data_IF_188683130237
#
_entry.id   IF_188683130237
#
_cell.length_a   1.000
_cell.length_b   1.000
_cell.length_c   1.000
_cell.angle_alpha   90.00
_cell.angle_beta   90.00
_cell.angle_gamma   90.00
#
_symmetry.space_group_name_H-M   'P 1'
#
loop_
_entity.id
_entity.type
_entity.pdbx_description
1 polymer ?
#
# COMPACT_ATOMS: atom_id res chain seq x y z
N UNK A 1 -14.91 -30.67 6.00
CA UNK A 1 -14.52 -31.71 5.94
C UNK A 1 -14.75 -32.50 7.42
N UNK A 2 -14.51 -32.25 8.35
CA UNK A 2 -14.33 -32.51 9.85
C UNK A 2 -15.62 -33.46 10.10
N UNK A 3 -16.68 -32.20 9.99
CA UNK A 3 -18.27 -32.85 10.01
C UNK A 3 -18.61 -34.69 9.33
N UNK A 4 -18.28 -34.11 7.97
CA UNK A 4 -18.05 -35.53 7.23
C UNK A 4 -17.69 -36.54 7.86
N UNK A 5 -16.02 -36.42 8.17
CA UNK A 5 -14.96 -37.49 8.92
C UNK A 5 -15.71 -38.42 10.20
N UNK A 6 -16.65 -37.46 11.30
CA UNK A 6 -17.63 -37.49 11.83
C UNK A 6 -18.60 -38.70 11.79
N UNK A 7 -19.57 -37.98 10.87
CA UNK A 7 -20.69 -39.28 10.45
C UNK A 7 -20.50 -40.21 9.80
N UNK A 8 -18.94 -40.19 9.33
CA UNK A 8 -18.23 -41.56 8.49
C UNK A 8 -18.03 -42.62 9.80
N UNK A 9 -16.69 -41.82 10.29
CA UNK A 9 -16.27 -42.73 11.42
C UNK A 9 -17.05 -42.90 12.77
N UNK A 10 -18.50 -42.30 13.19
CA UNK A 10 -19.09 -42.88 14.30
C UNK A 10 -20.90 -43.45 13.63
N UNK A 11 -20.69 -42.47 12.75
CA UNK A 11 -22.44 -43.08 12.42
C UNK A 11 -22.58 -44.33 10.92
N UNK A 12 -20.94 -44.59 10.81
CA UNK A 12 -21.12 -45.26 10.08
C UNK A 12 -21.63 -44.64 8.13
N UNK A 13 -21.85 -43.93 8.03
CA UNK A 13 -22.14 -42.95 6.61
C UNK A 13 -21.06 -43.56 5.50
N UNK A 14 -21.50 -43.61 4.54
CA UNK A 14 -21.36 -43.79 3.36
C UNK A 14 -19.94 -42.13 3.42
N UNK A 15 -19.26 -41.78 1.93
CA UNK A 15 -18.97 -40.27 1.75
C UNK A 15 -19.57 -39.36 1.26
N UNK A 16 -21.10 -40.09 0.54
CA UNK A 16 -21.55 -39.50 -0.31
C UNK A 16 -22.58 -39.09 0.64
N UNK A 17 -22.50 -39.29 1.71
CA UNK A 17 -23.93 -39.50 2.64
C UNK A 17 -23.53 -38.19 3.99
N UNK A 18 -22.24 -38.26 3.84
CA UNK A 18 -21.89 -37.45 5.05
C UNK A 18 -21.11 -36.33 4.00
N UNK A 19 -20.93 -36.15 2.69
CA UNK A 19 -21.06 -34.65 2.04
C UNK A 19 -22.38 -33.90 1.29
N UNK A 20 -23.66 -35.09 1.79
CA UNK A 20 -24.99 -34.52 1.63
C UNK A 20 -25.37 -34.06 2.72
N UNK A 21 -25.24 -34.90 3.79
CA UNK A 21 -25.30 -33.73 5.33
C UNK A 21 -24.60 -32.54 5.74
N UNK A 22 -23.30 -32.46 5.46
CA UNK A 22 -22.46 -31.21 4.95
C UNK A 22 -23.54 -30.44 3.86
N UNK A 23 -23.60 -30.56 2.76
CA UNK A 23 -24.65 -29.59 1.62
C UNK A 23 -26.16 -28.90 2.59
N UNK A 24 -26.34 -29.63 3.14
CA UNK A 24 -28.05 -29.74 4.13
C UNK A 24 -27.63 -28.75 5.45
N UNK A 25 -26.77 -28.74 5.83
CA UNK A 25 -25.82 -27.65 6.92
C UNK A 25 -25.86 -26.34 6.36
N UNK A 26 -25.40 -26.18 5.10
CA UNK A 26 -25.39 -24.61 4.58
C UNK A 26 -26.82 -24.12 3.75
N UNK A 27 -27.75 -25.01 4.16
CA UNK A 27 -29.15 -24.67 3.11
C UNK A 27 -30.08 -23.88 4.04
N UNK A 28 -31.02 -22.96 3.42
CA UNK A 28 -31.88 -22.56 4.55
C UNK A 28 -32.81 -23.33 4.80
N UNK A 29 -33.45 -23.88 4.18
CA UNK A 29 -34.65 -24.43 4.47
C UNK A 29 -34.23 -26.14 4.69
N UNK A 30 -33.51 -26.08 5.81
CA UNK A 30 -33.02 -27.34 6.20
C UNK A 30 -33.25 -28.49 7.04
N UNK A 31 -34.34 -27.89 7.97
CA UNK A 31 -34.50 -28.91 8.72
C UNK A 31 -35.62 -29.94 9.00
N UNK A 32 -36.28 -30.18 7.62
CA UNK A 32 -36.67 -31.46 6.91
C UNK A 32 -35.89 -32.34 7.20
N UNK A 33 -34.55 -32.11 6.06
CA UNK A 33 -33.95 -33.00 5.62
C UNK A 33 -32.88 -33.58 6.64
N UNK A 34 -32.57 -31.94 7.64
CA UNK A 34 -31.39 -32.80 8.91
C UNK A 34 -32.48 -33.69 9.89
N UNK A 35 -33.71 -33.66 9.94
CA UNK A 35 -34.32 -34.60 10.75
C UNK A 35 -33.77 -35.74 10.59
N UNK A 36 -33.95 -36.23 9.35
CA UNK A 36 -33.57 -37.80 8.74
C UNK A 36 -32.12 -38.21 8.62
N UNK A 37 -31.53 -37.42 8.68
CA UNK A 37 -29.85 -37.34 9.01
C UNK A 37 -29.69 -37.37 10.46
N UNK A 38 -30.52 -36.99 11.16
CA UNK A 38 -30.05 -36.70 12.98
C UNK A 38 -30.46 -38.05 13.16
N UNK A 39 -31.55 -38.50 12.95
CA UNK A 39 -31.99 -40.24 13.33
C UNK A 39 -31.19 -40.82 12.96
N UNK A 40 -30.93 -41.14 11.51
CA UNK A 40 -29.39 -42.12 10.87
C UNK A 40 -28.17 -42.06 11.60
N UNK A 41 -28.02 -40.32 12.39
CA UNK A 41 -26.53 -40.45 12.98
C UNK A 41 -26.79 -41.18 14.38
N UNK A 42 -27.55 -41.15 14.97
CA UNK A 42 -27.98 -41.53 15.96
C UNK A 42 -27.95 -42.82 16.60
N UNK A 43 -28.79 -43.12 14.80
CA UNK A 43 -28.99 -44.95 15.07
C UNK A 43 -27.26 -45.98 14.41
N UNK A 44 -26.53 -45.34 13.85
CA UNK A 44 -26.02 -45.47 13.51
C UNK A 44 -24.36 -45.40 14.47
N UNK A 45 -24.41 -44.18 14.86
CA UNK A 45 -23.65 -44.46 16.37
C UNK A 45 -24.23 -44.99 17.63
N UNK A 46 -25.48 -45.62 17.75
CA UNK A 46 -25.53 -46.77 18.92
C UNK A 46 -25.29 -48.04 18.73
N UNK A 47 -25.06 -47.97 17.03
CA UNK A 47 -25.00 -49.65 16.49
C UNK A 47 -22.96 -49.83 16.67
N UNK A 48 -22.57 -48.40 16.90
CA UNK A 48 -20.86 -48.64 16.66
C UNK A 48 -20.54 -48.37 18.23
N UNK A 49 -21.79 -48.64 19.40
CA UNK A 49 -21.39 -48.75 20.91
C UNK A 49 -21.49 -47.56 21.85
N UNK A 50 -21.76 -46.36 20.69
CA UNK A 50 -21.15 -44.85 21.24
C UNK A 50 -23.03 -44.73 22.31
N UNK A 51 -22.59 -43.99 23.46
CA UNK A 51 -23.38 -43.97 24.50
C UNK A 51 -24.51 -42.49 23.94
N UNK A 52 -25.90 -42.64 24.54
CA UNK A 52 -27.07 -41.84 24.01
C UNK A 52 -26.44 -40.32 24.27
N UNK A 53 -25.70 -40.29 25.63
CA UNK A 53 -25.27 -38.70 25.97
C UNK A 53 -23.81 -38.16 24.97
N UNK A 54 -22.85 -39.39 24.41
CA UNK A 54 -22.18 -38.64 23.71
C UNK A 54 -22.48 -38.63 22.35
N UNK A 55 -23.82 -38.81 21.86
CA UNK A 55 -24.17 -39.21 20.48
C UNK A 55 -24.85 -37.81 20.81
N UNK A 56 -25.49 -36.87 21.72
CA UNK A 56 -26.03 -36.07 21.45
C UNK A 56 -25.38 -34.60 21.66
N UNK A 57 -24.24 -34.53 22.51
CA UNK A 57 -23.33 -33.72 22.55
C UNK A 57 -22.46 -33.51 20.91
N UNK A 58 -22.06 -34.63 20.31
CA UNK A 58 -21.37 -34.35 19.39
C UNK A 58 -21.93 -34.55 18.45
N UNK A 59 -23.52 -34.75 18.15
CA UNK A 59 -24.09 -33.85 16.90
C UNK A 59 -24.50 -32.61 17.27
N UNK A 60 -24.81 -32.24 18.69
CA UNK A 60 -25.02 -30.85 18.75
C UNK A 60 -23.79 -29.94 19.10
N UNK A 61 -22.83 -29.99 18.94
CA UNK A 61 -21.13 -29.80 18.55
C UNK A 61 -20.86 -29.76 17.04
N UNK A 62 -21.82 -30.71 15.93
CA UNK A 62 -21.39 -30.67 14.41
C UNK A 62 -22.55 -29.62 14.33
N UNK A 63 -23.50 -29.61 14.83
CA UNK A 63 -24.54 -28.41 14.60
C UNK A 63 -24.01 -27.04 15.03
N UNK A 64 -23.41 -26.60 16.33
CA UNK A 64 -22.68 -25.46 16.11
C UNK A 64 -21.78 -24.86 15.04
N UNK A 65 -20.83 -25.81 14.51
CA UNK A 65 -20.44 -25.12 13.50
C UNK A 65 -21.28 -25.03 12.16
N UNK A 66 -22.81 -25.07 12.03
CA UNK A 66 -23.10 -24.31 10.97
C UNK A 66 -23.09 -22.75 11.18
N UNK A 67 -23.20 -21.96 9.62
CA UNK A 67 -22.06 -20.84 9.23
C UNK A 67 -20.86 -20.53 9.72
N UNK A 68 -20.10 -21.07 10.22
CA UNK A 68 -18.56 -21.04 10.91
C UNK A 68 -17.92 -22.71 10.00
N UNK A 69 -18.69 -22.99 9.14
CA UNK A 69 -17.83 -24.18 9.02
C UNK A 69 -16.97 -23.93 7.51
N UNK A 70 -15.54 -24.01 7.83
CA UNK A 70 -14.96 -23.48 5.97
C UNK A 70 -14.52 -25.08 5.09
N UNK A 71 -14.06 -24.62 4.03
CA UNK A 71 -13.94 -25.83 2.67
C UNK A 71 -12.21 -25.88 3.28
N UNK A 72 -11.85 -26.80 4.02
CA UNK A 72 -10.77 -27.48 4.21
C UNK A 72 -9.41 -27.40 2.94
N UNK A 73 -9.64 -28.34 1.40
CA UNK A 73 -9.12 -27.82 0.49
C UNK A 73 -8.63 -26.13 -0.02
N UNK A 74 -9.81 -25.90 -0.20
CA UNK A 74 -10.06 -24.31 -0.58
C UNK A 74 -8.87 -23.75 0.48
N UNK A 75 -9.37 -23.72 1.69
CA UNK A 75 -8.26 -23.03 2.91
C UNK A 75 -6.60 -23.32 2.83
N UNK A 76 -6.62 -24.32 2.57
CA UNK A 76 -5.46 -25.15 2.52
C UNK A 76 -4.18 -24.40 0.99
N UNK A 77 -5.22 -24.29 0.09
CA UNK A 77 -4.72 -23.65 -1.37
C UNK A 77 -4.04 -22.20 -0.78
N UNK A 78 -5.68 -21.36 -0.25
CA UNK A 78 -4.91 -20.22 0.06
C UNK A 78 -4.03 -20.03 1.58
N UNK A 79 -3.18 -20.95 2.26
CA UNK A 79 -2.56 -21.49 2.80
C UNK A 79 -1.17 -21.26 2.53
N UNK A 80 -1.24 -22.33 1.39
CA UNK A 80 -0.17 -22.11 0.96
C UNK A 80 0.28 -20.78 0.27
N UNK A 81 0.16 -20.03 -0.79
CA UNK A 81 -0.16 -18.95 -1.07
C UNK A 81 0.46 -17.72 0.01
N UNK A 82 -0.16 -18.07 1.09
CA UNK A 82 0.21 -16.90 2.48
C UNK A 82 1.74 -17.49 2.98
N UNK A 83 1.66 -18.37 3.06
CA UNK A 83 3.01 -19.02 3.71
C UNK A 83 4.32 -18.74 2.45
N UNK A 84 3.62 -18.97 1.44
CA UNK A 84 5.16 -18.67 0.30
C UNK A 84 4.92 -17.17 0.29
N UNK A 85 4.26 -16.61 0.48
CA UNK A 85 4.61 -15.06 0.17
C UNK A 85 5.09 -14.22 1.66
N UNK A 86 4.51 -15.06 3.07
CA UNK A 86 5.77 -14.80 3.88
C UNK A 86 7.33 -15.42 4.00
N UNK A 87 7.44 -16.32 3.69
CA UNK A 87 8.70 -17.05 3.39
C UNK A 87 9.52 -15.71 2.57
N UNK A 88 8.99 -15.35 1.65
CA UNK A 88 9.69 -14.70 0.43
C UNK A 88 9.48 -13.10 0.97
N UNK A 89 9.08 -12.84 1.80
CA UNK A 89 8.99 -11.50 2.75
C UNK A 89 10.19 -11.80 3.95
N UNK A 90 10.33 -12.78 4.37
CA UNK A 90 11.21 -13.31 5.68
C UNK A 90 12.57 -13.55 5.35
N UNK A 91 12.97 -13.88 3.42
CA UNK A 91 14.24 -14.61 3.23
C UNK A 91 14.78 -13.65 2.06
N UNK A 92 13.78 -12.91 1.62
CA UNK A 92 13.97 -12.47 0.44
C UNK A 92 13.23 -10.64 0.22
N UNK A 93 13.43 -10.19 1.17
CA UNK A 93 12.30 -8.97 1.46
C UNK A 93 12.18 -8.14 0.59
N UNK A 94 13.67 -7.43 -0.25
CA UNK A 94 13.56 -6.29 -1.00
C UNK A 94 12.87 -6.92 -2.39
N UNK A 95 13.14 -8.24 -2.69
CA UNK A 95 12.79 -9.08 -4.16
C UNK A 95 11.54 -8.85 -4.09
N UNK A 96 11.18 -9.44 -2.90
CA UNK A 96 9.54 -9.44 -3.13
C UNK A 96 8.73 -8.08 -2.96
N UNK A 97 9.28 -6.95 -1.97
CA UNK A 97 8.77 -5.92 -1.87
C UNK A 97 8.78 -5.08 -3.12
N UNK A 98 10.04 -5.36 -4.38
CA UNK A 98 9.75 -5.07 -5.28
C UNK A 98 8.53 -5.69 -6.09
N UNK A 99 8.18 -6.88 -6.39
CA UNK A 99 7.48 -7.60 -6.79
C UNK A 99 6.16 -7.38 -6.92
N UNK A 100 5.62 -6.92 -5.86
CA UNK A 100 4.62 -6.41 -4.96
C UNK A 100 4.48 -4.77 -5.40
N UNK A 101 5.08 -4.14 -5.47
CA UNK A 101 4.86 -2.68 -5.60
C UNK A 101 4.80 -2.83 -7.76
N UNK A 102 5.98 -3.51 -8.07
CA UNK A 102 5.67 -3.41 -9.97
C UNK A 102 4.25 -4.28 -10.12
N UNK A 103 3.82 -5.00 -9.39
CA UNK A 103 2.85 -5.73 -9.39
C UNK A 103 1.40 -4.55 -9.03
N UNK A 104 1.83 -3.37 -8.91
CA UNK A 104 0.53 -2.47 -8.24
C UNK A 104 0.15 -2.42 -7.01
N UNK A 105 0.52 -3.77 -6.12
CA UNK A 105 0.32 -3.52 -4.70
C UNK A 105 -1.12 -3.88 -4.41
N UNK A 106 -2.19 -4.22 -5.49
CA UNK A 106 -3.75 -4.84 -5.36
C UNK A 106 -4.56 -4.18 -4.59
N UNK A 107 -4.43 -3.95 -3.47
CA UNK A 107 -5.20 -3.38 -2.19
C UNK A 107 -4.77 -2.14 -1.75
N UNK A 108 -3.37 -1.84 -1.06
CA UNK A 108 -3.17 -0.73 -0.84
C UNK A 108 -2.01 -0.17 -1.85
N UNK A 109 -1.93 1.22 -1.68
CA UNK A 109 -1.40 2.14 -2.38
C UNK A 109 0.50 2.29 -2.61
N UNK A 110 1.00 2.17 -3.22
CA UNK A 110 2.90 2.30 -3.54
C UNK A 110 3.19 2.98 -2.16
N UNK A 111 2.76 3.87 -1.82
CA UNK A 111 3.21 4.63 -0.53
C UNK A 111 2.97 3.43 0.51
N UNK A 112 2.01 2.83 1.10
CA UNK A 112 1.99 1.49 2.36
C UNK A 112 3.05 0.85 2.32
N UNK A 113 3.57 0.23 0.89
CA UNK A 113 4.39 -0.99 0.58
C UNK A 113 5.88 0.12 0.59
N UNK A 114 6.12 1.21 0.33
CA UNK A 114 7.61 1.74 1.06
C UNK A 114 6.99 2.20 2.05
N UNK A 115 6.14 2.78 2.89
CA UNK A 115 6.48 2.16 4.65
C UNK A 115 7.19 0.97 5.00
N UNK A 116 6.67 -0.03 4.42
CA UNK A 116 6.53 -1.27 5.33
C UNK A 116 8.01 -1.73 4.60
N UNK A 117 8.61 -0.96 3.38
CA UNK A 117 9.74 -1.49 3.37
C UNK A 117 10.73 -1.30 4.22
N UNK A 118 10.71 0.19 4.62
CA UNK A 118 11.32 0.57 5.66
C UNK A 118 11.64 -0.10 7.29
N UNK A 119 10.02 -0.16 7.30
CA UNK A 119 9.87 -1.12 8.92
C UNK A 119 10.36 -2.17 8.78
N UNK A 120 10.87 -2.84 7.71
CA UNK A 120 11.66 -4.24 7.40
C UNK A 120 13.07 -3.80 7.07
N UNK A 121 13.58 -2.70 7.62
CA UNK A 121 14.81 -2.36 7.53
C UNK A 121 15.38 -1.88 5.84
N UNK A 122 14.93 -2.16 5.10
CA UNK A 122 15.32 -1.49 3.35
C UNK A 122 15.62 -0.24 3.45
N UNK A 123 16.71 0.09 2.66
CA UNK A 123 17.02 1.58 1.79
C UNK A 123 16.18 1.49 0.66
N UNK A 124 15.26 2.44 0.60
CA UNK A 124 14.59 2.94 -0.44
C UNK A 124 15.38 3.83 -1.23
N UNK A 125 16.04 3.64 -2.43
CA UNK A 125 16.74 4.41 -3.47
C UNK A 125 16.08 5.10 -4.01
N UNK A 126 16.27 6.42 -4.47
CA UNK A 126 15.42 7.16 -5.38
C UNK A 126 15.41 6.75 -7.26
N UNK A 127 14.90 6.78 -7.72
CA UNK A 127 14.64 7.11 -9.14
C UNK A 127 16.16 7.62 -9.55
N UNK A 128 16.89 6.44 -10.87
CA UNK A 128 17.74 7.25 -11.17
C UNK A 128 18.13 6.68 -12.78
N UNK A 129 18.01 7.54 -13.85
CA UNK A 129 18.02 7.08 -15.06
C UNK A 129 19.25 6.11 -15.60
N UNK A 130 20.45 5.94 -14.94
CA UNK A 130 21.61 4.76 -15.07
C UNK A 130 21.17 3.87 -14.26
N UNK A 131 20.48 3.65 -13.50
CA UNK A 131 20.12 2.31 -12.82
C UNK A 131 19.31 1.66 -12.44
N UNK A 132 17.59 2.76 -12.73
CA UNK A 132 16.76 2.25 -12.21
C UNK A 132 15.88 1.22 -13.95
N UNK A 133 15.71 0.41 -13.48
CA UNK A 133 14.70 -0.36 -14.77
C UNK A 133 13.28 0.02 -14.23
N UNK A 134 12.21 0.16 -15.28
CA UNK A 134 10.91 0.32 -15.52
C UNK A 134 9.68 -0.10 -14.44
N UNK A 135 10.61 -1.35 -13.92
CA UNK A 135 9.44 -2.11 -12.77
C UNK A 135 10.96 -1.67 -11.70
N UNK A 136 10.15 -1.69 -10.15
CA UNK A 136 11.39 -1.97 -9.22
C UNK A 136 12.32 -3.08 -9.20
N UNK A 137 12.89 -3.00 -8.35
CA UNK A 137 14.28 -4.08 -8.55
C UNK A 137 14.92 -3.76 -6.58
N UNK A 138 14.87 -5.03 -6.13
CA UNK A 138 15.34 -4.98 -5.20
C UNK A 138 16.49 -6.32 -5.13
N UNK A 139 17.43 -5.97 -4.35
CA UNK A 139 18.59 -6.48 -4.09
C UNK A 139 19.10 -6.49 -2.51
N UNK A 140 19.51 -7.87 -1.78
CA UNK A 140 19.41 -7.54 -0.29
C UNK A 140 18.83 -6.72 0.35
N UNK A 141 19.23 -5.58 0.87
CA UNK A 141 18.81 -4.41 1.66
C UNK A 141 18.11 -3.17 0.88
N UNK A 142 18.68 -3.49 -0.29
CA UNK A 142 18.16 -2.15 -1.31
C UNK A 142 17.07 -2.42 -1.99
N UNK A 143 15.92 -1.37 -2.24
CA UNK A 143 14.91 -1.23 -3.17
C UNK A 143 15.23 0.07 -3.79
N UNK A 144 15.60 -0.12 -5.06
CA UNK A 144 15.45 0.61 -6.02
C UNK A 144 13.51 1.11 -6.64
N UNK A 145 13.61 2.72 -6.90
CA UNK A 145 12.23 2.90 -7.15
C UNK A 145 12.30 2.60 -9.02
N UNK A 146 11.64 1.76 -9.35
CA UNK A 146 11.11 1.71 -10.94
C UNK A 146 10.52 3.17 -11.63
N UNK A 147 11.24 3.38 -12.56
CA UNK A 147 10.48 4.67 -13.51
C UNK A 147 9.02 4.54 -13.45
N UNK A 148 8.30 3.16 -13.72
CA UNK A 148 6.85 3.22 -13.35
C UNK A 148 6.20 3.85 -12.67
N UNK A 149 7.20 4.36 -10.90
CA UNK A 149 6.21 4.87 -10.64
C UNK A 149 6.48 6.51 -10.68
N UNK A 150 7.16 6.99 -11.38
CA UNK A 150 7.60 8.55 -11.98
C UNK A 150 6.03 8.73 -12.58
N UNK A 151 4.93 9.53 -11.67
CA UNK A 151 3.95 10.27 -12.34
C UNK A 151 4.47 11.13 -13.59
N UNK A 152 3.44 10.78 -14.90
CA UNK A 152 3.46 11.58 -16.01
C UNK A 152 4.54 11.00 -16.45
N UNK A 153 5.22 10.28 -16.29
CA UNK A 153 7.01 9.48 -16.95
C UNK A 153 5.60 8.38 -18.15
N UNK A 154 6.06 8.83 -19.64
CA UNK A 154 4.95 7.90 -20.53
C UNK A 154 5.89 6.35 -20.45
N UNK A 155 5.18 5.57 -21.04
CA UNK A 155 5.51 4.15 -21.00
C UNK A 155 7.05 4.06 -22.34
N UNK A 156 6.50 4.88 -23.22
CA UNK A 156 7.43 4.84 -24.60
C UNK A 156 8.80 5.79 -23.83
N UNK A 157 8.85 6.48 -23.23
CA UNK A 157 9.97 7.44 -22.52
C UNK A 157 10.84 6.38 -21.61
N UNK A 158 9.97 5.56 -20.49
CA UNK A 158 10.97 4.88 -19.86
C UNK A 158 11.20 4.02 -20.33
N UNK A 159 10.62 3.04 -22.13
CA UNK A 159 11.99 2.26 -22.80
C UNK A 159 12.63 2.33 -23.06
N UNK A 160 12.32 4.24 -23.84
CA UNK A 160 13.61 4.84 -24.67
C UNK A 160 15.02 5.26 -22.81
N UNK A 161 14.64 5.08 -22.14
CA UNK A 161 15.49 5.19 -20.89
C UNK A 161 16.55 4.26 -20.84
N UNK A 162 15.45 3.02 -20.53
CA UNK A 162 15.86 1.93 -20.58
C UNK A 162 17.06 1.41 -21.85
N UNK A 163 16.49 1.41 -23.11
CA UNK A 163 16.83 0.78 -24.05
C UNK A 163 18.32 1.92 -24.27
N UNK A 164 18.34 3.08 -24.32
CA UNK A 164 19.04 4.02 -24.19
C UNK A 164 20.46 3.81 -23.72
N UNK A 165 20.17 3.46 -22.27
CA UNK A 165 21.56 3.15 -21.60
C UNK A 165 22.27 1.45 -21.51
N UNK A 166 22.02 0.65 -22.41
CA UNK A 166 21.76 -0.54 -22.91
C UNK A 166 23.57 -0.67 -22.65
N UNK A 167 24.16 -0.23 -23.83
CA UNK A 167 25.45 0.04 -24.09
C UNK A 167 26.57 0.90 -23.35
N UNK A 168 25.84 1.98 -22.89
CA UNK A 168 26.45 2.73 -22.16
C UNK A 168 25.55 3.74 -21.42
N UNK A 169 25.97 4.10 -20.46
CA UNK A 169 25.43 4.92 -19.15
C UNK A 169 25.39 6.24 -19.99
N UNK A 170 24.61 6.95 -19.05
CA UNK A 170 24.58 8.39 -19.74
C UNK A 170 25.60 8.76 -19.14
N UNK A 171 26.43 10.00 -19.67
CA UNK A 171 27.99 10.60 -19.52
C UNK A 171 27.32 12.15 -18.87
N UNK A 172 26.54 12.40 -19.03
CA UNK A 172 25.42 13.70 -18.60
C UNK A 172 24.37 14.33 -19.17
N UNK A 173 23.53 14.87 -18.70
CA UNK A 173 22.17 15.73 -18.84
C UNK A 173 22.07 15.82 -20.46
N UNK A 174 23.24 16.37 -21.18
CA UNK A 174 23.05 16.93 -22.85
C UNK A 174 22.89 15.39 -23.16
N UNK A 175 23.56 14.58 -22.68
CA UNK A 175 23.80 12.85 -23.84
C UNK A 175 22.43 12.34 -23.58
N UNK A 176 22.07 12.24 -22.23
CA UNK A 176 20.58 11.45 -21.93
C UNK A 176 18.92 12.60 -22.33
N UNK A 177 19.44 13.55 -22.58
CA UNK A 177 18.43 13.97 -23.63
C UNK A 177 18.61 14.09 -25.27
N UNK A 178 19.35 13.92 -26.05
CA UNK A 178 19.59 13.78 -27.11
C UNK A 178 19.10 12.15 -27.12
N UNK A 179 19.66 11.60 -26.58
CA UNK A 179 19.19 9.99 -26.60
C UNK A 179 17.60 9.67 -26.80
N UNK A 180 17.41 9.82 -25.45
CA UNK A 180 15.96 9.91 -24.66
C UNK A 180 14.94 10.79 -25.32
N UNK A 181 15.43 11.50 -25.69
CA UNK A 181 14.14 13.03 -26.06
C UNK A 181 12.71 12.88 -25.55
N UNK A 182 13.15 13.18 -23.76
CA UNK A 182 11.51 13.26 -23.30
C UNK A 182 11.18 14.54 -23.49
N UNK A 183 9.79 14.82 -23.42
CA UNK A 183 9.13 16.25 -23.63
C UNK A 183 9.37 17.19 -22.24
N UNK A 184 9.17 18.47 -22.44
CA UNK A 184 9.33 19.40 -21.24
C UNK A 184 8.74 18.92 -19.78
N UNK A 185 7.74 18.21 -19.72
CA UNK A 185 6.70 18.07 -18.51
C UNK A 185 7.31 16.54 -18.23
N UNK A 186 8.12 15.46 -18.95
CA UNK A 186 8.61 14.45 -18.17
C UNK A 186 9.75 14.92 -17.74
N UNK A 187 10.95 15.91 -18.07
CA UNK A 187 11.96 16.36 -18.14
C UNK A 187 11.62 16.90 -16.40
N UNK A 188 10.89 17.80 -16.72
CA UNK A 188 10.37 18.26 -14.86
C UNK A 188 9.90 17.45 -13.78
N UNK A 189 9.66 16.01 -14.38
CA UNK A 189 9.41 15.06 -13.54
C UNK A 189 10.15 14.38 -13.06
N UNK A 190 11.38 13.62 -14.21
CA UNK A 190 12.75 13.40 -14.14
C UNK A 190 13.64 13.86 -13.17
N UNK A 191 13.52 15.31 -13.07
CA UNK A 191 14.41 16.70 -12.51
C UNK A 191 13.97 16.30 -10.96
N UNK A 192 12.56 16.26 -10.66
CA UNK A 192 12.00 16.35 -9.31
C UNK A 192 11.99 15.42 -8.25
N UNK A 193 11.81 14.00 -9.36
CA UNK A 193 12.02 13.01 -8.32
C UNK A 193 13.57 12.28 -8.11
N UNK A 194 14.46 12.89 -8.35
CA UNK A 194 15.69 13.29 -8.11
C UNK A 194 16.26 12.08 -9.69
N UNK A 195 15.69 11.30 -10.53
CA UNK A 195 16.20 10.36 -11.51
C UNK A 195 17.50 11.14 -12.32
N UNK A 196 17.74 12.61 -12.33
CA UNK A 196 18.69 13.22 -12.93
C UNK A 196 19.80 13.73 -12.10
N UNK A 197 19.51 13.79 -10.82
CA UNK A 197 20.81 13.95 -9.95
C UNK A 197 22.00 13.51 -10.19
N UNK A 198 22.16 12.02 -10.11
CA UNK A 198 23.80 11.81 -10.98
C UNK A 198 24.34 12.27 -11.86
N UNK A 199 23.58 12.92 -13.05
CA UNK A 199 24.09 13.25 -14.16
C UNK A 199 24.82 14.38 -14.19
N UNK A 200 24.72 15.27 -12.98
CA UNK A 200 25.38 16.37 -12.78
C UNK A 200 25.09 16.58 -11.25
N UNK A 201 26.75 15.66 -11.00
CA UNK A 201 26.91 16.22 -9.46
C UNK A 201 27.19 17.43 -9.05
N UNK A 202 26.81 18.03 -7.36
CA UNK A 202 26.49 19.14 -7.71
C UNK A 202 26.02 20.32 -7.92
N UNK A 203 24.96 20.17 -9.01
CA UNK A 203 24.09 21.21 -9.85
C UNK A 203 23.16 21.10 -8.99
N UNK A 204 22.31 21.89 -8.75
CA UNK A 204 20.79 22.28 -8.20
C UNK A 204 19.57 21.81 -9.03
N UNK A 205 18.47 21.09 -8.97
CA UNK A 205 17.86 20.70 -9.11
C UNK A 205 16.96 22.11 -10.45
N UNK A 206 16.92 23.33 -9.85
CA UNK A 206 16.71 24.21 -10.41
C UNK A 206 17.94 24.75 -11.66
N UNK A 207 18.75 24.62 -11.44
CA UNK A 207 19.75 24.46 -12.55
C UNK A 207 19.68 23.19 -13.70
N UNK A 208 19.35 22.50 -13.17
CA UNK A 208 18.99 20.91 -14.16
C UNK A 208 17.71 21.30 -14.91
N UNK A 209 17.04 22.02 -14.64
CA UNK A 209 15.59 22.61 -15.04
C UNK A 209 16.20 23.41 -16.32
N UNK A 210 17.02 24.66 -15.41
CA UNK A 210 17.47 25.34 -16.74
C UNK A 210 17.99 25.22 -17.86
N UNK A 211 19.02 24.24 -17.40
CA UNK A 211 19.88 23.66 -18.86
C UNK A 211 18.91 22.95 -19.49
N UNK A 212 18.01 21.96 -18.86
CA UNK A 212 17.03 21.26 -19.36
C UNK A 212 16.14 22.46 -20.54
N UNK A 213 15.68 23.03 -20.35
CA UNK A 213 15.06 24.41 -21.05
C UNK A 213 15.91 24.88 -21.72
N UNK A 214 17.02 25.06 -21.88
CA UNK A 214 17.73 25.83 -22.99
C UNK A 214 18.03 24.51 -24.06
N UNK A 215 18.29 23.30 -23.67
CA UNK A 215 18.84 22.19 -24.50
C UNK A 215 17.42 21.46 -25.39
N UNK A 216 16.43 21.91 -24.83
CA UNK A 216 14.86 21.35 -25.75
C UNK A 216 14.90 21.97 -26.57
N UNK A 217 14.38 21.55 -28.13
CA UNK A 217 14.58 22.34 -29.16
C UNK A 217 13.01 22.63 -28.58
N UNK A 218 12.81 24.15 -29.20
CA UNK A 218 11.49 24.82 -29.45
C UNK A 218 10.65 24.16 -30.16
N UNK A 219 9.65 23.01 -29.60
CA UNK A 219 9.33 22.39 -30.57
C UNK A 219 8.40 23.02 -31.91
N UNK A 220 8.68 23.48 -33.04
CA UNK A 220 7.61 24.03 -33.84
C UNK A 220 6.42 23.86 -33.73
N UNK A 221 5.42 24.76 -33.33
CA UNK A 221 4.24 24.05 -33.33
C UNK A 221 3.92 23.93 -34.88
N UNK A 222 3.58 22.80 -34.84
CA UNK A 222 2.88 22.11 -36.59
C UNK A 222 2.24 23.16 -37.16
N UNK A 223 2.61 23.73 -37.87
CA UNK A 223 1.86 24.83 -39.14
C UNK A 223 3.02 26.01 -38.67
N UNK A 224 4.25 26.52 -38.62
CA UNK A 224 5.61 26.97 -38.76
C UNK A 224 6.68 26.73 -39.52
N UNK A 225 6.65 25.71 -39.29
CA UNK A 225 8.17 25.02 -40.20
C UNK A 225 8.29 24.98 -41.48
N UNK A 226 8.09 26.14 -41.81
CA UNK A 226 9.01 26.94 -43.11
C UNK A 226 8.99 28.27 -43.26
N UNK A 227 9.97 28.93 -42.97
CA UNK A 227 9.89 30.41 -43.52
C UNK A 227 10.86 31.34 -42.68
N UNK A 228 10.90 30.97 -41.14
CA UNK A 228 11.78 32.29 -40.37
C UNK A 228 13.03 31.55 -40.06
N UNK A 229 14.39 31.63 -41.14
CA UNK A 229 15.39 31.88 -40.60
C UNK A 229 15.75 33.05 -40.03
N UNK A 230 16.12 32.60 -38.63
CA UNK A 230 16.41 33.61 -37.68
C UNK A 230 17.30 35.27 -38.27
N UNK A 231 16.04 36.25 -38.49
CA UNK A 231 17.05 37.63 -38.91
C UNK A 231 18.20 37.92 -38.29
N UNK A 232 17.81 37.80 -36.82
CA UNK A 232 19.31 38.16 -35.94
C UNK A 232 20.01 37.07 -35.48
N UNK A 233 21.69 36.55 -35.78
CA UNK A 233 21.90 36.12 -34.98
C UNK A 233 21.82 36.46 -33.11
N UNK A 234 21.53 35.61 -32.74
CA UNK A 234 21.44 36.15 -31.21
C UNK A 234 23.13 35.50 -30.68
N UNK A 235 23.72 36.80 -30.25
CA UNK A 235 25.00 36.59 -29.70
C UNK A 235 24.93 35.34 -29.23
N UNK A 236 25.92 34.64 -29.42
CA UNK A 236 26.47 33.25 -28.29
C UNK A 236 26.03 33.42 -27.02
N UNK A 237 24.88 33.06 -26.88
CA UNK A 237 23.99 32.81 -25.39
C UNK A 237 25.37 32.03 -24.56
N UNK A 238 26.17 32.84 -23.29
CA UNK A 238 27.21 32.03 -22.83
C UNK A 238 26.65 30.96 -22.18
N UNK A 239 27.30 30.21 -22.79
CA UNK A 239 26.68 28.55 -22.32
C UNK A 239 27.10 27.95 -21.37
N UNK A 240 27.16 28.74 -19.62
CA UNK A 240 27.28 28.30 -18.88
C UNK A 240 25.87 28.92 -17.56
N UNK A 241 25.49 27.76 -17.35
CA UNK A 241 24.19 27.69 -16.57
C UNK A 241 24.39 28.83 -15.39
N UNK A 242 23.49 29.78 -15.24
CA UNK A 242 23.93 30.08 -14.23
C UNK A 242 23.69 29.79 -12.70
N UNK A 243 24.17 29.76 -11.95
CA UNK A 243 24.52 29.71 -10.78
C UNK A 243 23.40 30.18 -10.00
N UNK A 244 22.14 29.30 -9.30
CA UNK A 244 20.98 29.26 -8.70
C UNK A 244 21.44 29.02 -7.43
N UNK A 245 20.21 29.33 -6.19
CA UNK A 245 19.98 29.59 -5.21
C UNK A 245 19.46 27.83 -5.24
N UNK A 246 20.34 27.37 -3.94
CA UNK A 246 20.01 25.94 -3.53
C UNK A 246 18.53 26.30 -3.62
N UNK A 247 17.94 24.66 -3.65
CA UNK A 247 16.76 24.76 -3.57
C UNK A 247 16.20 24.44 -1.89
N UNK A 248 15.36 24.92 -1.55
CA UNK A 248 14.41 24.87 0.27
C UNK A 248 14.26 23.08 0.12
N UNK A 249 15.45 23.10 1.14
CA UNK A 249 15.17 21.39 1.56
C UNK A 249 13.44 20.81 1.61
N UNK A 250 12.69 21.04 2.14
CA UNK A 250 11.42 21.09 2.06
C UNK A 250 10.55 21.14 1.02
N UNK A 251 10.61 22.26 0.33
CA UNK A 251 10.54 22.53 -1.47
C UNK A 251 10.32 21.27 -2.17
N UNK A 252 11.70 20.81 -2.12
CA UNK A 252 12.41 19.59 -3.09
C UNK A 252 11.72 18.56 -2.35
N UNK A 253 11.79 18.32 -0.77
CA UNK A 253 10.35 17.06 -0.43
C UNK A 253 9.29 17.18 -1.14
N UNK A 254 8.75 18.18 -1.40
CA UNK A 254 7.43 18.39 -1.58
C UNK A 254 7.40 17.82 -3.04
N UNK A 255 8.48 18.31 -4.06
CA UNK A 255 7.72 18.19 -5.17
C UNK A 255 8.32 16.77 -5.37
N UNK A 256 9.16 15.98 -4.95
CA UNK A 256 9.59 14.36 -4.88
C UNK A 256 8.36 14.22 -4.45
N UNK A 257 7.06 14.54 -3.50
CA UNK A 257 6.38 13.81 -3.22
C UNK A 257 5.49 13.48 -4.49
N UNK A 258 5.15 15.38 -5.05
CA UNK A 258 4.23 15.76 -5.73
C UNK A 258 4.09 14.34 -6.72
N UNK A 259 5.97 14.17 -7.35
CA UNK A 259 5.92 13.16 -8.42
C UNK A 259 5.71 11.58 -8.09
N UNK A 260 5.92 11.35 -6.57
CA UNK A 260 6.30 9.84 -6.50
C UNK A 260 5.05 8.97 -5.83
N UNK A 261 4.69 10.24 -4.99
CA UNK A 261 3.41 10.04 -3.96
C UNK A 261 3.92 9.43 -2.55
N UNK A 262 5.32 9.82 -2.50
CA UNK A 262 6.10 8.81 -1.71
C UNK A 262 7.16 9.31 -1.32
N UNK A 263 7.78 9.31 -0.24
CA UNK A 263 9.01 9.67 -0.22
C UNK A 263 10.36 8.80 -0.03
N UNK A 264 11.29 8.29 -0.60
CA UNK A 264 12.06 7.39 -0.11
C UNK A 264 13.37 7.72 0.97
N UNK A 265 13.44 8.42 1.83
CA UNK A 265 14.26 8.11 2.36
C UNK A 265 13.58 8.33 3.91
N UNK A 266 12.24 8.78 3.87
CA UNK A 266 11.81 9.28 5.05
C UNK A 266 9.50 9.44 4.91
N UNK A 267 9.63 9.75 6.09
CA UNK A 267 7.55 9.52 6.10
C UNK A 267 7.26 10.53 5.55
N UNK A 268 5.99 11.03 4.68
CA UNK A 268 5.43 12.01 4.36
C UNK A 268 5.10 13.16 5.28
N UNK A 269 4.78 12.18 6.62
CA UNK A 269 4.41 13.02 7.42
C UNK A 269 5.48 14.74 8.24
N UNK A 270 6.72 14.13 7.45
CA UNK A 270 7.39 14.94 8.02
C UNK A 270 7.36 16.49 7.24
N UNK A 271 6.84 16.54 5.87
CA UNK A 271 6.37 17.64 5.32
C UNK A 271 5.53 18.78 6.66
N UNK A 272 4.77 18.47 7.33
CA UNK A 272 3.97 18.99 7.99
C UNK A 272 4.21 18.75 9.65
N UNK A 273 5.81 18.89 10.02
CA UNK A 273 6.47 18.87 11.19
C UNK A 273 6.06 20.17 11.82
N UNK A 274 6.11 20.70 12.03
CA UNK A 274 5.74 21.76 12.25
C UNK A 274 4.17 22.22 13.21
N UNK A 275 2.99 21.99 11.89
CA UNK A 275 1.99 21.53 12.26
C UNK A 275 1.77 20.84 12.86
N UNK A 276 1.98 19.75 12.65
CA UNK A 276 2.06 18.34 14.03
C UNK A 276 2.61 18.87 15.40
N UNK A 277 3.81 19.54 15.27
CA UNK A 277 4.35 19.73 16.94
C UNK A 277 3.77 21.06 17.63
N UNK A 278 2.83 21.99 16.78
CA UNK A 278 2.20 23.05 17.36
C UNK A 278 0.72 23.06 17.79
N UNK A 279 0.15 21.37 17.10
CA UNK A 279 -0.60 20.83 17.96
C UNK A 279 -0.61 19.83 18.83
N UNK A 280 0.57 19.34 19.14
CA UNK A 280 0.94 18.59 20.59
C UNK A 280 0.66 17.13 20.17
N UNK A 281 0.96 16.29 19.21
CA UNK A 281 0.29 15.09 18.52
C UNK A 281 1.59 14.16 19.10
N UNK A 282 0.90 13.07 19.74
CA UNK A 282 1.87 11.94 20.32
C UNK A 282 1.86 11.46 19.29
N UNK A 283 2.93 10.36 19.46
CA UNK A 283 3.24 9.54 18.79
C UNK A 283 3.04 8.14 18.09
N UNK A 284 3.18 7.28 17.56
CA UNK A 284 1.95 6.16 17.47
C UNK A 284 3.13 5.08 18.41
N UNK A 285 4.39 5.42 18.54
CA UNK A 285 5.06 4.40 19.69
C UNK A 285 5.34 4.80 21.06
N UNK A 286 4.13 6.19 21.35
CA UNK A 286 3.81 6.55 22.60
C UNK A 286 2.71 5.87 23.51
N UNK A 287 1.43 5.55 21.95
CA UNK A 287 0.23 5.40 22.57
C UNK A 287 0.16 4.30 23.67
N UNK A 288 0.96 3.11 23.44
CA UNK A 288 0.71 2.14 24.78
C UNK A 288 0.95 2.52 25.74
N UNK A 289 1.73 3.63 26.13
CA UNK A 289 1.92 4.40 27.46
C UNK A 289 0.95 5.65 27.99
N UNK A 290 0.08 5.47 27.22
CA UNK A 290 -1.49 6.29 27.36
C UNK A 290 -2.40 6.14 27.47
N UNK A 291 -2.56 4.62 27.63
CA UNK A 291 -3.99 4.01 27.42
C UNK A 291 -4.80 4.36 28.68
N UNK A 292 -6.23 4.94 28.40
CA UNK A 292 -7.38 5.20 29.22
C UNK A 292 -7.35 6.86 29.09
N UNK A 293 -6.12 7.40 28.67
CA UNK A 293 -5.88 8.87 28.34
C UNK A 293 -6.49 9.12 26.80
N UNK A 294 -7.06 10.73 26.87
CA UNK A 294 -7.11 11.07 25.87
C UNK A 294 -6.27 11.89 24.73
N UNK A 295 -5.93 11.54 23.94
CA UNK A 295 -4.16 12.14 23.37
C UNK A 295 -4.96 12.91 21.64
N UNK A 296 -4.15 13.22 21.20
CA UNK A 296 -3.94 13.98 19.88
C UNK A 296 -3.01 12.98 19.23
N UNK A 297 -3.36 12.16 17.72
CA UNK A 297 -2.79 11.37 17.18
C UNK A 297 -2.04 12.50 15.87
N UNK A 298 -1.55 12.60 15.16
CA UNK A 298 -1.13 12.78 13.99
C UNK A 298 -0.30 11.58 12.81
N UNK A 299 -1.43 11.32 11.91
CA UNK A 299 -1.12 10.12 11.31
C UNK A 299 -2.07 9.98 9.80
N UNK A 300 -1.18 9.07 8.53
CA UNK A 300 -1.57 9.24 7.27
C UNK A 300 -2.60 8.06 7.25
N UNK A 301 -3.42 8.20 6.75
CA UNK A 301 -4.60 6.90 6.27
C UNK A 301 -4.08 6.00 5.07
N UNK A 302 -3.77 4.85 6.28
CA UNK A 302 -3.37 3.53 5.18
C UNK A 302 -4.56 2.52 4.68
N UNK A 303 -5.62 2.33 4.90
CA UNK A 303 -6.27 1.66 4.51
C UNK A 303 -8.10 1.65 5.48
N UNK A 304 -9.10 1.69 5.16
CA UNK A 304 -10.23 1.92 5.73
C UNK A 304 -11.10 0.31 5.32
N UNK A 305 -12.44 0.05 6.76
CA UNK A 305 -13.39 -0.71 6.25
C UNK A 305 -14.77 -0.25 7.16
N UNK A 306 -15.24 0.23 6.48
CA UNK A 306 -16.67 0.60 6.34
C UNK A 306 -17.66 -0.91 7.30
N UNK A 307 -18.38 -0.56 8.52
CA UNK A 307 -18.79 -1.94 9.24
C UNK A 307 -19.82 -1.34 9.73
N UNK A 308 -21.11 -2.10 9.67
CA UNK A 308 -22.49 -2.04 10.42
C UNK A 308 -22.25 -2.00 12.14
N UNK A 309 -22.86 -1.64 13.22
CA UNK A 309 -23.17 -2.18 14.67
C UNK A 309 -24.69 -2.90 14.33
N UNK A 310 -24.58 -3.45 15.89
CA UNK A 310 -25.79 -4.28 15.46
C UNK A 310 -26.89 -4.05 15.65
N UNK A 311 -26.78 -2.31 15.32
CA UNK A 311 -28.23 -1.45 15.15
C UNK A 311 -28.47 -1.42 14.17
N UNK A 312 -27.35 -1.57 12.99
CA UNK A 312 -27.15 -1.61 11.40
C UNK A 312 -26.57 0.04 11.12
N UNK A 313 -26.49 0.66 12.48
CA UNK A 313 -25.70 2.06 12.26
C UNK A 313 -24.04 1.87 11.84
N UNK A 314 -23.72 2.33 10.40
CA UNK A 314 -22.53 2.43 10.36
C UNK A 314 -21.20 3.09 10.83
N UNK A 315 -20.26 2.40 11.02
CA UNK A 315 -19.01 3.02 11.58
C UNK A 315 -17.60 2.43 11.08
N UNK A 316 -16.86 3.08 11.44
CA UNK A 316 -15.52 2.90 10.09
C UNK A 316 -14.28 2.24 10.96
N UNK A 317 -13.61 1.22 10.62
CA UNK A 317 -12.23 0.90 11.11
C UNK A 317 -11.11 1.63 9.93
N UNK A 318 -10.48 2.15 10.99
CA UNK A 318 -9.30 2.71 10.19
C UNK A 318 -8.02 2.28 10.83
N UNK A 319 -6.73 2.18 9.74
CA UNK A 319 -5.37 2.18 10.14
C UNK A 319 -4.68 3.46 9.44
N UNK A 320 -4.11 4.28 10.57
CA UNK A 320 -3.56 5.37 10.37
C UNK A 320 -1.84 4.76 10.76
N UNK A 321 -0.98 5.73 10.72
CA UNK A 321 0.21 6.07 10.28
C UNK A 321 1.16 7.03 10.59
N UNK A 322 1.88 7.15 11.08
CA UNK A 322 2.95 8.23 11.21
C UNK A 322 4.81 7.33 11.16
N UNK A 323 5.31 8.00 11.45
CA UNK A 323 6.89 7.78 10.92
C UNK A 323 7.66 6.99 12.01
N UNK A 324 6.68 6.55 13.19
CA UNK A 324 7.11 5.49 14.00
C UNK A 324 6.07 4.09 14.29
N UNK A 325 4.94 4.46 13.62
CA UNK A 325 4.26 2.77 13.64
C UNK A 325 2.76 3.16 13.22
N UNK A 326 2.28 2.20 12.89
CA UNK A 326 1.08 1.99 12.92
C UNK A 326 -0.29 1.96 13.75
N UNK A 327 -1.65 2.57 14.08
CA UNK A 327 -2.20 3.17 14.42
C UNK A 327 -3.59 2.33 14.37
N UNK A 328 -4.29 1.82 14.64
CA UNK A 328 -5.73 1.28 14.32
C UNK A 328 -6.52 2.16 14.93
N UNK A 329 -8.02 2.25 14.45
CA UNK A 329 -8.20 3.48 15.04
C UNK A 329 -9.48 2.85 14.50
N UNK A 330 -10.88 3.85 15.55
CA UNK A 330 -12.29 3.32 15.40
C UNK A 330 -13.14 4.45 15.57
N UNK A 331 -13.88 4.64 14.48
CA UNK A 331 -15.07 5.77 14.10
C UNK A 331 -16.53 5.55 14.37
N UNK A 332 -16.89 5.23 15.63
CA UNK A 332 -17.99 5.08 16.22
C UNK A 332 -19.07 5.63 15.12
N UNK A 333 -19.77 5.55 14.90
CA UNK A 333 -21.13 6.29 14.34
C UNK A 333 -21.41 7.87 14.12
N UNK A 334 -21.24 8.35 15.43
CA UNK A 334 -21.59 9.66 15.62
C UNK A 334 -20.02 10.18 14.80
N UNK A 335 -19.04 9.81 15.44
CA UNK A 335 -17.84 10.07 14.42
C UNK A 335 -17.39 9.76 12.99
N UNK A 336 -18.50 9.21 13.01
CA UNK A 336 -18.16 8.20 10.98
C UNK A 336 -19.22 9.57 10.35
N UNK A 337 -20.16 9.98 10.81
CA UNK A 337 -21.25 10.58 10.51
C UNK A 337 -20.75 12.01 9.76
N UNK A 338 -19.85 12.08 10.87
CA UNK A 338 -19.06 13.74 11.00
C UNK A 338 -17.91 14.01 10.28
N UNK A 339 -17.33 12.94 10.31
CA UNK A 339 -16.14 13.13 9.45
C UNK A 339 -15.35 11.97 8.30
N UNK A 340 -15.93 10.73 7.84
CA UNK A 340 -15.95 10.40 6.52
C UNK A 340 -15.76 10.97 5.09
N UNK A 341 -16.33 11.94 5.00
CA UNK A 341 -16.24 12.76 4.27
C UNK A 341 -14.93 13.40 4.03
N UNK A 342 -13.92 14.10 5.05
CA UNK A 342 -12.88 14.28 5.15
C UNK A 342 -12.05 13.46 4.99
N UNK A 343 -11.89 12.17 4.42
CA UNK A 343 -10.72 11.12 4.66
C UNK A 343 -10.53 10.91 3.41
N UNK A 344 -9.10 10.74 3.25
CA UNK A 344 -8.62 10.67 1.47
C UNK A 344 -7.20 9.86 2.09
N UNK A 345 -6.52 9.71 0.91
CA UNK A 345 -5.01 9.06 1.36
C UNK A 345 -3.72 9.90 0.82
N UNK A 346 -4.32 11.11 0.54
CA UNK A 346 -3.28 12.28 -0.27
C UNK A 346 -2.35 13.34 0.86
N UNK A 347 -3.45 13.10 1.88
CA UNK A 347 -2.73 14.12 2.86
C UNK A 347 -2.66 13.45 4.60
N UNK A 348 -2.42 14.28 5.80
CA UNK A 348 -1.97 13.48 7.17
C UNK A 348 -3.88 13.90 7.55
N UNK A 349 -3.73 13.37 9.16
CA UNK A 349 -5.00 14.19 10.05
C UNK A 349 -4.65 14.22 11.13
N UNK A 350 -5.24 15.04 11.88
CA UNK A 350 -5.23 14.99 13.21
C UNK A 350 -6.18 14.86 13.88
N UNK A 351 -5.83 13.35 14.30
CA UNK A 351 -7.00 12.71 15.32
C UNK A 351 -7.09 13.43 17.07
N UNK A 352 -7.93 12.84 17.16
CA UNK A 352 -7.99 13.38 19.10
C UNK A 352 -9.29 12.39 19.26
N UNK A 353 -8.62 11.72 20.58
CA UNK A 353 -9.51 10.62 20.72
C UNK A 353 -9.15 9.57 21.99
N UNK A 354 -9.71 9.00 22.84
CA UNK A 354 -9.42 8.02 23.75
C UNK A 354 -8.23 6.87 23.57
N UNK A 355 -6.92 6.54 23.95
CA UNK A 355 -6.51 5.75 23.94
C UNK A 355 -7.04 4.09 24.51
N UNK A 356 -7.54 3.12 23.99
CA UNK A 356 -7.84 2.34 24.45
C UNK A 356 -7.20 0.72 24.45
N UNK A 357 -7.45 -0.17 25.29
CA UNK A 357 -6.81 -1.46 24.92
C UNK A 357 -7.55 -2.52 25.26
N UNK A 358 -7.48 -2.90 24.06
CA UNK A 358 -8.39 -4.86 24.19
C UNK A 358 -7.39 -5.75 23.48
N UNK A 359 -7.55 -6.79 24.50
CA UNK A 359 -6.63 -8.07 24.32
C UNK A 359 -5.43 -8.10 24.03
N UNK A 360 -4.38 -6.68 24.68
CA UNK A 360 -3.05 -6.18 24.05
C UNK A 360 -2.79 -5.80 22.83
N UNK A 361 -3.78 -5.32 22.21
CA UNK A 361 -3.86 -4.32 20.97
C UNK A 361 -4.32 -3.01 21.60
N UNK A 362 -3.65 -1.90 21.11
CA UNK A 362 -3.68 -0.77 21.40
C UNK A 362 -4.31 0.15 20.22
N UNK A 363 -5.36 0.34 20.32
CA UNK A 363 -6.52 1.35 19.67
C UNK A 363 -6.91 2.68 20.00
N UNK A 364 -6.80 3.53 18.84
CA UNK A 364 -7.44 5.18 19.17
C UNK A 364 -8.89 5.32 18.85
N UNK A 365 -9.93 5.20 19.84
CA UNK A 365 -11.64 5.29 19.76
C UNK A 365 -11.70 7.27 19.42
N UNK A 366 -11.69 7.48 18.09
CA UNK A 366 -11.54 8.51 17.90
C UNK A 366 -13.04 9.63 17.84
N UNK A 367 -12.91 10.71 18.49
CA UNK A 367 -14.06 11.26 18.50
C UNK A 367 -13.87 12.69 17.42
N UNK A 368 -12.99 13.73 17.26
CA UNK A 368 -12.71 14.07 16.31
C UNK A 368 -11.23 14.01 15.12
N UNK A 369 -11.59 14.34 13.48
CA UNK A 369 -10.27 13.76 12.91
C UNK A 369 -10.59 15.60 12.24
N UNK A 370 -9.52 16.27 11.88
CA UNK A 370 -9.47 17.57 10.76
C UNK A 370 -8.15 17.15 9.97
N UNK A 371 -8.07 17.42 8.61
CA UNK A 371 -7.01 17.44 7.56
C UNK A 371 -5.78 18.66 8.66
N UNK A 372 -4.74 17.74 8.29
CA UNK A 372 -3.42 19.20 8.80
C UNK A 372 -3.05 20.01 7.36
N UNK A 373 -3.31 20.98 7.36
CA UNK A 373 -2.60 21.89 6.23
C UNK A 373 -0.95 22.28 6.37
N UNK A 374 -0.48 22.12 5.61
CA UNK A 374 1.06 22.74 5.33
C UNK A 374 1.34 24.06 5.85
#
# INVERSE_FOLDING_TARGET
KDVSRVAVALAGFSHAEADGLRKILSKKDRELQLRDYARRFREGARAQGVSAAQITAIWDMMMSFDGYSFCKPHSASYARVSFQAAFLKVHHPAEFMAAVISNRGGFYSAFAYVSEARRLGLEVLPPDVNASDVRWTGNKATLRVGLVSIKDLATATQARIVAGRAGRTYAGLGDFLERVRPDAAEVRALVHCGALDRLAPGASRAELLWESARRLPSRPTAGRAARNRSLFEAPGADERTPRLPPDDPRERLRREFAVLGFLCDRHPIELYADAVHRAGAVKAADLPRRVGRRVRFAGWLITGKVVETKQGEPMEFLTFEDETGLVETTFFPEAYRRFCHLLDRERPYLLSGKVEEDWGAVTLTVDSASPIRA
#
